data_IF_259570985999
#
_entry.id   IF_259570985999
#
_cell.length_a   1.000
_cell.length_b   1.000
_cell.length_c   1.000
_cell.angle_alpha   90.00
_cell.angle_beta   90.00
_cell.angle_gamma   90.00
#
_symmetry.space_group_name_H-M   'P 1'
#
loop_
_entity.id
_entity.type
_entity.pdbx_description
1 polymer ?
#
# COMPACT_ATOMS: atom_id res chain seq x y z
N UNK A 1 0.60 19.72 -0.31
CA UNK A 1 0.75 17.56 -0.87
C UNK A 1 1.95 17.71 0.29
N UNK A 2 2.95 17.99 0.35
CA UNK A 2 4.65 17.80 0.74
C UNK A 2 4.04 16.96 2.15
N UNK A 3 3.69 18.28 2.89
CA UNK A 3 3.57 18.03 4.58
C UNK A 3 2.48 16.55 4.91
N UNK A 4 1.77 16.41 3.88
CA UNK A 4 0.48 15.75 4.16
C UNK A 4 1.19 13.76 3.54
N UNK A 5 2.11 14.20 2.57
CA UNK A 5 2.79 12.83 2.48
C UNK A 5 3.76 12.49 3.24
N UNK A 6 4.94 13.46 3.64
CA UNK A 6 5.69 13.00 4.97
C UNK A 6 4.75 12.90 6.57
N UNK A 7 3.61 13.49 6.45
CA UNK A 7 3.30 12.94 7.45
C UNK A 7 2.70 11.75 7.50
N UNK A 8 1.40 11.42 6.30
CA UNK A 8 1.56 9.45 6.57
C UNK A 8 2.50 9.00 6.40
N UNK A 9 3.46 8.88 5.71
CA UNK A 9 4.90 8.39 6.14
C UNK A 9 5.57 8.00 7.56
N UNK A 10 5.33 9.10 8.38
CA UNK A 10 5.98 9.22 9.76
C UNK A 10 4.52 8.36 10.30
N UNK A 11 3.29 8.62 10.52
CA UNK A 11 2.33 7.85 11.04
C UNK A 11 2.21 6.40 10.58
N UNK A 12 3.02 5.97 8.92
CA UNK A 12 2.51 4.52 8.82
C UNK A 12 3.93 3.80 10.05
N UNK A 13 5.11 4.74 9.52
CA UNK A 13 6.46 3.94 10.48
C UNK A 13 5.80 3.86 12.27
N UNK A 14 5.00 4.69 12.38
CA UNK A 14 4.50 4.51 13.93
C UNK A 14 3.68 3.67 14.08
N UNK A 15 2.46 2.95 13.16
CA UNK A 15 1.61 2.37 13.33
C UNK A 15 2.49 0.55 13.03
N UNK A 16 3.80 0.97 12.03
CA UNK A 16 4.54 -0.54 11.92
C UNK A 16 5.33 -0.68 13.28
N UNK A 17 5.84 0.37 14.13
CA UNK A 17 6.38 -0.07 15.29
C UNK A 17 5.29 -0.50 16.28
N UNK A 18 4.25 0.22 16.59
CA UNK A 18 3.15 -0.51 17.57
C UNK A 18 2.60 -1.62 17.08
N UNK A 19 2.53 -2.09 15.72
CA UNK A 19 2.47 -3.43 15.25
C UNK A 19 3.34 -4.47 15.37
N UNK A 20 4.34 -3.98 15.41
CA UNK A 20 5.52 -4.87 15.40
C UNK A 20 5.70 -5.40 17.01
N UNK A 21 6.17 -4.19 17.74
CA UNK A 21 6.17 -4.58 19.43
C UNK A 21 4.67 -5.17 19.67
N UNK A 22 3.78 -5.20 19.50
CA UNK A 22 2.49 -5.78 20.08
C UNK A 22 2.76 -7.14 19.48
N UNK A 23 4.07 -7.77 19.17
CA UNK A 23 4.09 -9.22 18.38
C UNK A 23 2.73 -9.50 17.82
N UNK A 24 2.00 -9.02 16.83
CA UNK A 24 0.73 -9.25 16.54
C UNK A 24 1.14 -10.26 15.47
N UNK A 25 2.54 -10.26 14.14
CA UNK A 25 2.95 -11.35 13.48
C UNK A 25 3.81 -12.94 14.18
N UNK A 26 3.32 -12.88 15.51
CA UNK A 26 3.45 -14.17 16.03
C UNK A 26 2.43 -14.85 16.01
N UNK A 27 1.21 -14.27 15.93
CA UNK A 27 -0.51 -14.64 15.53
C UNK A 27 -0.77 -15.71 14.48
N UNK A 28 -1.74 -16.46 15.21
CA UNK A 28 -1.79 -17.73 14.00
C UNK A 28 -0.70 -18.82 13.73
N UNK A 29 0.27 -18.77 14.81
CA UNK A 29 1.55 -19.34 14.79
C UNK A 29 2.40 -18.89 13.64
N UNK A 30 2.72 -17.70 13.47
CA UNK A 30 3.31 -17.09 12.23
C UNK A 30 2.65 -16.53 11.31
N UNK A 31 1.48 -16.78 10.97
CA UNK A 31 1.08 -17.24 9.67
C UNK A 31 0.64 -15.26 9.44
N UNK A 32 0.82 -14.79 10.43
CA UNK A 32 0.43 -13.10 9.72
C UNK A 32 1.51 -12.75 9.77
N UNK A 33 2.36 -12.70 10.44
CA UNK A 33 4.05 -12.19 10.03
C UNK A 33 4.37 -12.71 8.47
N UNK A 34 3.93 -14.65 8.41
CA UNK A 34 4.83 -14.72 7.00
C UNK A 34 3.64 -14.18 5.94
N UNK A 35 2.41 -13.67 6.20
CA UNK A 35 1.74 -13.00 5.11
C UNK A 35 2.11 -11.86 5.36
N UNK A 36 2.73 -10.98 5.92
CA UNK A 36 3.58 -9.76 5.68
C UNK A 36 4.55 -9.89 5.14
N UNK A 37 5.95 -10.50 5.56
CA UNK A 37 6.71 -11.09 4.68
C UNK A 37 6.68 -11.06 3.51
N UNK A 38 5.73 -11.76 2.92
CA UNK A 38 5.01 -11.86 1.53
C UNK A 38 4.63 -10.80 0.55
N UNK A 39 3.70 -10.09 1.42
CA UNK A 39 2.95 -8.98 0.63
C UNK A 39 4.53 -8.04 0.52
N UNK A 40 5.00 -7.81 1.57
CA UNK A 40 6.03 -6.70 1.16
C UNK A 40 7.52 -7.00 0.70
N UNK A 41 8.08 -8.45 0.27
CA UNK A 41 8.86 -9.08 -0.66
C UNK A 41 7.66 -9.01 -1.93
N UNK A 42 6.46 -9.13 -2.06
CA UNK A 42 6.24 -9.26 -3.43
C UNK A 42 6.15 -7.63 -3.68
N UNK A 43 5.69 -6.48 -3.02
CA UNK A 43 5.81 -4.93 -3.50
C UNK A 43 7.37 -4.68 -4.17
N UNK A 44 8.55 -4.98 -3.46
CA UNK A 44 9.56 -4.71 -3.54
C UNK A 44 10.45 -5.23 -4.65
N UNK A 45 9.89 -6.19 -5.03
CA UNK A 45 10.25 -7.32 -6.71
C UNK A 45 9.61 -6.63 -7.75
N UNK A 46 8.63 -5.51 -7.88
CA UNK A 46 8.20 -5.35 -9.02
C UNK A 46 9.06 -4.09 -9.61
N UNK A 47 9.48 -4.28 -11.10
CA UNK A 47 9.89 -3.43 -11.36
C UNK A 47 9.25 -1.80 -11.94
N UNK A 48 10.15 -1.09 -11.46
CA UNK A 48 9.85 0.10 -11.54
C UNK A 48 8.86 0.77 -12.15
N UNK A 49 9.20 0.36 -13.36
CA UNK A 49 7.99 0.43 -14.45
C UNK A 49 6.81 -0.02 -14.22
N UNK A 50 6.38 -1.29 -13.97
CA UNK A 50 5.73 -1.66 -13.56
C UNK A 50 4.56 -1.16 -12.21
N UNK A 51 5.51 -1.04 -11.65
CA UNK A 51 5.11 -0.50 -9.97
C UNK A 51 4.17 0.70 -10.52
N UNK A 52 5.02 1.61 -11.43
CA UNK A 52 4.28 2.78 -11.73
C UNK A 52 3.24 2.86 -12.35
N UNK A 53 3.14 2.07 -13.60
CA UNK A 53 1.41 2.03 -14.09
C UNK A 53 0.47 1.32 -13.03
N UNK A 54 0.99 0.34 -12.32
CA UNK A 54 -0.03 0.14 -11.17
C UNK A 54 -0.15 0.61 -10.09
N UNK A 55 0.57 1.77 -10.19
CA UNK A 55 0.56 3.15 -9.56
C UNK A 55 -0.91 3.81 -9.82
N UNK A 56 -1.42 4.03 -11.18
CA UNK A 56 -1.69 5.16 -11.51
C UNK A 56 -3.38 4.64 -11.17
N UNK A 57 -3.90 3.35 -11.38
CA UNK A 57 -5.73 3.19 -11.06
C UNK A 57 -5.88 3.50 -9.79
N UNK A 58 -5.17 3.14 -8.83
CA UNK A 58 -5.70 3.42 -7.47
C UNK A 58 -6.13 4.39 -7.04
N UNK A 59 -5.14 5.56 -7.33
CA UNK A 59 -5.57 6.38 -7.00
C UNK A 59 -6.54 7.82 -7.41
N UNK A 60 -6.84 7.04 -9.38
CA UNK A 60 -8.28 7.58 -9.78
C UNK A 60 -9.27 7.24 -9.16
N UNK A 61 -9.31 5.75 -8.43
CA UNK A 61 -10.57 5.50 -8.33
C UNK A 61 -11.00 5.41 -6.92
N UNK A 62 -9.59 6.12 -6.01
CA UNK A 62 -9.87 6.58 -4.45
C UNK A 62 -10.63 8.52 -4.71
N UNK A 63 -9.97 9.08 -5.90
CA UNK A 63 -10.46 10.20 -5.84
C UNK A 63 -12.37 10.08 -6.57
N UNK A 64 -12.00 8.98 -6.85
CA UNK A 64 -13.34 8.39 -7.73
C UNK A 64 -14.69 8.08 -6.64
N UNK A 65 -13.98 7.70 -5.55
CA UNK A 65 -14.92 7.42 -4.24
C UNK A 65 -15.11 8.89 -3.30
N UNK A 66 -14.26 9.35 -3.00
CA UNK A 66 -14.16 10.65 -2.34
C UNK A 66 -15.16 11.45 -3.11
N UNK A 67 -15.33 11.83 -4.89
CA UNK A 67 -16.16 12.33 -5.71
C UNK A 67 -17.30 11.81 -5.45
N UNK A 68 -18.01 10.36 -5.26
CA UNK A 68 -19.12 10.13 -5.38
C UNK A 68 -19.52 10.41 -3.77
N UNK A 69 -18.83 10.54 -2.79
CA UNK A 69 -18.97 10.74 -1.69
C UNK A 69 -19.71 12.11 -1.33
N UNK A 70 -19.09 13.23 -2.44
CA UNK A 70 -19.74 14.53 -2.24
C UNK A 70 -21.58 14.30 -2.81
N UNK A 71 -22.17 13.25 -4.02
CA UNK A 71 -23.35 13.36 -4.25
C UNK A 71 -24.14 12.25 -3.25
N UNK A 72 -23.72 11.92 -2.27
CA UNK A 72 -24.15 11.06 -1.27
C UNK A 72 -25.06 11.81 -0.39
N UNK A 73 -26.20 11.43 0.14
CA UNK A 73 -27.14 12.08 0.76
C UNK A 73 -27.19 11.89 2.12
N UNK A 74 -26.69 10.41 3.09
CA UNK A 74 -26.61 9.75 3.62
C UNK A 74 -25.49 9.33 3.97
N UNK A 75 -25.03 9.26 5.26
CA UNK A 75 -23.93 8.20 6.09
C UNK A 75 -23.72 6.84 5.00
N UNK A 76 -25.32 6.09 4.86
CA UNK A 76 -25.30 4.59 4.29
C UNK A 76 -24.58 4.64 2.64
N UNK A 77 -25.08 5.77 2.18
CA UNK A 77 -24.67 5.94 1.03
C UNK A 77 -23.48 6.28 0.45
N UNK A 78 -22.43 7.34 1.66
CA UNK A 78 -21.33 7.29 1.35
C UNK A 78 -20.45 6.16 2.16
N UNK A 79 -21.01 4.93 2.75
CA UNK A 79 -20.25 4.19 2.53
C UNK A 79 -20.70 2.91 1.03
N UNK A 80 -21.51 2.74 1.08
CA UNK A 80 -21.35 2.94 -0.27
C UNK A 80 -20.53 2.80 -1.11
N UNK A 81 -20.30 3.90 -1.55
CA UNK A 81 -19.75 4.85 -2.58
C UNK A 81 -18.31 4.46 -2.11
N UNK A 82 -18.17 4.08 -1.07
CA UNK A 82 -16.51 4.37 -1.05
C UNK A 82 -16.05 2.36 -0.90
N UNK A 83 -16.98 1.77 -0.61
CA UNK A 83 -16.67 0.28 -0.49
C UNK A 83 -16.47 -0.22 -2.10
N UNK A 84 -16.72 0.29 -3.05
CA UNK A 84 -16.36 -0.59 -4.24
C UNK A 84 -15.49 0.07 -5.01
N UNK A 85 -15.06 1.42 -4.76
CA UNK A 85 -13.79 1.78 -5.62
C UNK A 85 -12.76 1.26 -5.05
N UNK A 86 -12.77 1.31 -3.26
CA UNK A 86 -11.60 0.94 -2.81
C UNK A 86 -11.45 -0.76 -2.92
N UNK A 87 -12.89 -1.61 -2.52
CA UNK A 87 -12.32 -3.11 -2.68
C UNK A 87 -12.05 -3.27 -4.36
N UNK A 88 -11.98 -2.78 -5.24
CA UNK A 88 -12.02 -2.82 -6.51
C UNK A 88 -10.12 -2.66 -6.82
N UNK A 89 -9.73 -1.63 -6.42
CA UNK A 89 -8.10 -1.42 -6.35
C UNK A 89 -7.30 -2.63 -5.62
N UNK A 90 -7.68 -2.92 -4.33
CA UNK A 90 -7.48 -4.40 -3.57
C UNK A 90 -7.27 -4.96 -4.46
N UNK A 91 -8.90 -5.46 -4.79
CA UNK A 91 -8.98 -6.87 -5.47
C UNK A 91 -8.07 -7.22 -6.81
N UNK A 92 -7.44 -5.91 -7.58
CA UNK A 92 -7.41 -5.74 -8.69
C UNK A 92 -5.82 -5.65 -8.59
N UNK A 93 -5.24 -5.79 -7.01
CA UNK A 93 -3.30 -6.06 -7.26
C UNK A 93 -2.83 -4.41 -7.36
N UNK A 94 -3.87 -3.56 -7.52
CA UNK A 94 -3.09 -2.08 -7.88
C UNK A 94 -2.16 -1.35 -6.71
N UNK A 95 -1.08 -0.76 -7.00
CA UNK A 95 -0.15 -0.12 -5.93
C UNK A 95 -0.47 1.12 -5.56
N UNK A 96 -0.46 1.13 -4.18
CA UNK A 96 -1.07 2.79 -3.58
C UNK A 96 -0.02 3.14 -2.78
N UNK A 97 0.67 3.88 -2.71
CA UNK A 97 1.98 4.29 -2.25
C UNK A 97 1.93 4.71 -0.55
N UNK A 98 0.41 5.24 -0.61
CA UNK A 98 0.47 5.34 1.42
C UNK A 98 0.32 3.90 2.33
N UNK A 99 -0.61 2.92 1.73
CA UNK A 99 -0.58 1.78 1.91
C UNK A 99 0.98 0.94 1.88
N UNK A 100 1.79 1.11 0.92
CA UNK A 100 2.96 0.63 0.34
C UNK A 100 4.36 1.20 1.92
N UNK A 101 3.60 2.48 3.08
CA UNK A 101 3.97 2.88 3.66
C UNK A 101 4.11 2.12 5.10
N UNK A 102 3.25 1.39 4.94
CA UNK A 102 2.88 0.26 6.10
C UNK A 102 3.31 -0.89 5.42
N UNK A 103 2.84 -1.96 4.61
CA UNK A 103 2.95 -2.59 4.03
C UNK A 103 4.64 -3.31 3.94
N UNK A 104 5.45 -2.41 3.51
CA UNK A 104 6.91 -2.71 2.95
C UNK A 104 7.55 -2.43 4.58
N UNK A 105 7.81 -1.87 5.05
CA UNK A 105 8.09 -1.38 6.40
C UNK A 105 7.69 -2.71 7.59
N UNK A 106 6.94 -2.84 7.94
CA UNK A 106 5.95 -3.79 8.12
C UNK A 106 6.93 -5.19 8.42
N UNK A 107 7.03 -5.78 6.77
CA UNK A 107 7.81 -7.03 6.80
C UNK A 107 9.33 -6.59 6.40
N UNK A 108 9.86 -5.34 6.47
CA UNK A 108 11.55 -5.32 7.03
C UNK A 108 11.37 -5.05 8.22
N UNK A 109 10.84 -4.88 9.17
CA UNK A 109 10.76 -5.00 10.57
C UNK A 109 10.81 -6.19 11.15
N UNK A 110 9.79 -7.61 10.73
CA UNK A 110 9.71 -8.37 11.11
C UNK A 110 11.25 -9.34 10.33
N UNK A 111 11.18 -9.28 9.05
CA UNK A 111 12.55 -9.87 8.84
C UNK A 111 13.74 -9.75 9.26
N UNK A 112 13.93 -8.72 9.81
CA UNK A 112 15.36 -7.80 10.39
C UNK A 112 15.49 -8.15 12.16
N UNK A 113 14.24 -7.95 12.61
CA UNK A 113 14.11 -8.07 14.17
C UNK A 113 13.44 -9.35 14.91
N UNK A 114 12.37 -10.11 14.21
CA UNK A 114 11.84 -11.04 15.00
C UNK A 114 12.44 -12.02 15.50
N UNK A 115 11.64 -12.38 16.83
CA UNK A 115 12.08 -13.36 17.53
C UNK A 115 12.44 -14.52 16.61
N UNK A 116 13.66 -15.40 17.24
CA UNK A 116 13.72 -16.36 16.79
C UNK A 116 12.87 -17.85 16.55
N UNK A 117 11.39 -17.98 17.42
CA UNK A 117 10.26 -18.32 17.92
C UNK A 117 10.14 -18.18 16.61
N UNK A 118 9.90 -16.96 16.31
CA UNK A 118 9.22 -16.41 14.57
C UNK A 118 9.46 -17.62 13.61
N UNK A 119 10.88 -17.29 13.43
CA UNK A 119 11.61 -18.18 12.52
C UNK A 119 11.50 -19.49 12.29
N UNK A 120 11.52 -20.39 13.65
CA UNK A 120 11.10 -21.64 14.21
C UNK A 120 9.85 -22.29 14.35
N UNK A 121 8.90 -20.81 13.56
CA UNK A 121 7.35 -21.63 13.83
C UNK A 121 6.98 -22.96 12.87
N UNK A 122 6.15 -23.62 13.53
CA UNK A 122 5.63 -24.65 12.74
C UNK A 122 5.40 -24.30 11.33
N UNK A 123 4.30 -23.19 10.89
CA UNK A 123 3.87 -22.98 9.59
C UNK A 123 5.01 -22.17 8.45
N UNK A 124 6.11 -21.89 9.49
CA UNK A 124 7.29 -21.74 8.20
C UNK A 124 7.74 -22.68 7.98
N UNK A 125 8.25 -23.24 8.88
CA UNK A 125 8.84 -24.86 8.68
C UNK A 125 8.72 -26.09 7.96
N UNK A 126 7.01 -26.08 7.93
CA UNK A 126 6.33 -26.86 7.02
C UNK A 126 5.72 -26.55 5.50
N UNK A 127 6.36 -24.62 5.51
CA UNK A 127 5.88 -24.46 4.15
C UNK A 127 6.66 -25.24 2.74
N UNK A 128 6.46 -25.55 1.97
CA UNK A 128 7.00 -25.95 0.83
C UNK A 128 7.36 -25.08 -0.45
N UNK A 129 9.01 -24.71 -0.65
CA UNK A 129 9.98 -24.72 0.20
C UNK A 129 9.39 -24.10 2.03
N UNK A 130 10.78 -24.89 2.31
CA UNK A 130 11.04 -23.74 3.85
C UNK A 130 11.07 -22.64 4.49
N UNK A 131 10.49 -21.94 4.61
CA UNK A 131 10.49 -20.07 4.98
C UNK A 131 11.98 -19.85 5.43
N UNK A 132 12.84 -19.31 5.22
CA UNK A 132 14.01 -18.78 5.62
C UNK A 132 14.34 -17.57 5.44
N UNK A 133 15.15 -16.78 6.49
CA UNK A 133 15.22 -15.37 6.19
C UNK A 133 16.04 -14.91 4.91
N UNK A 134 16.73 -15.61 3.95
CA UNK A 134 17.67 -15.70 2.49
C UNK A 134 16.47 -15.29 1.74
N UNK A 135 15.06 -16.07 1.90
CA UNK A 135 13.78 -16.03 0.66
C UNK A 135 13.69 -14.46 1.13
N UNK A 136 13.57 -13.83 1.45
CA UNK A 136 13.83 -12.12 1.60
C UNK A 136 14.71 -11.50 1.42
N UNK A 137 15.90 -11.62 0.99
CA UNK A 137 17.42 -10.60 0.79
C UNK A 137 16.87 -10.00 0.14
N UNK A 138 15.72 -9.66 -1.56
CA UNK A 138 15.76 -8.73 -1.81
C UNK A 138 14.60 -7.56 -0.98
N UNK A 139 13.93 -7.95 -0.01
CA UNK A 139 13.42 -6.94 0.91
C UNK A 139 14.54 -5.69 1.49
N UNK A 140 14.55 -4.95 1.31
CA UNK A 140 15.23 -4.32 1.58
C UNK A 140 14.93 -2.33 1.59
N UNK A 141 15.11 -1.72 2.70
CA UNK A 141 14.97 -0.18 2.30
C UNK A 141 15.46 0.98 0.85
N UNK A 142 16.39 0.24 0.30
CA UNK A 142 16.86 0.45 -1.11
C UNK A 142 15.95 -0.05 -2.44
N UNK A 143 15.79 -1.20 -2.24
CA UNK A 143 13.98 -1.50 -3.07
C UNK A 143 13.23 -0.89 -2.95
N UNK A 144 12.43 -1.13 -1.76
CA UNK A 144 10.97 0.35 -1.06
C UNK A 144 11.29 1.38 -1.74
N UNK A 145 12.29 1.98 -2.09
CA UNK A 145 12.35 3.58 -2.53
C UNK A 145 12.43 3.45 -3.51
N UNK A 146 13.23 2.62 -4.54
CA UNK A 146 13.89 2.45 -5.83
C UNK A 146 12.83 1.80 -6.60
N UNK A 147 12.29 0.62 -6.26
CA UNK A 147 11.35 -0.16 -6.84
C UNK A 147 10.03 0.03 -6.61
N UNK A 148 9.33 0.34 -5.53
CA UNK A 148 7.94 0.44 -5.45
C UNK A 148 7.72 2.07 -5.02
N UNK A 149 8.48 2.91 -3.52
CA UNK A 149 7.41 3.90 -3.00
C UNK A 149 7.61 5.20 -4.06
N UNK A 150 8.89 5.50 -4.71
CA UNK A 150 8.97 6.61 -5.95
C UNK A 150 8.22 6.64 -7.15
N UNK A 151 7.87 4.75 -7.74
CA UNK A 151 7.49 4.87 -8.91
C UNK A 151 5.72 4.86 -8.47
N UNK A 152 5.54 3.91 -7.52
CA UNK A 152 4.21 3.91 -7.20
C UNK A 152 3.68 5.13 -7.17
N UNK A 153 4.28 6.06 -6.33
CA UNK A 153 3.58 7.63 -5.92
C UNK A 153 3.51 8.33 -7.07
N UNK A 154 5.02 8.56 -8.32
CA UNK A 154 4.37 8.39 -9.12
C UNK A 154 3.00 8.43 -9.99
N UNK A 155 3.73 7.28 -10.48
CA UNK A 155 2.06 6.60 -10.53
C UNK A 155 0.44 7.43 -10.65
N UNK A 156 0.42 7.37 -8.24
CA UNK A 156 -0.92 7.59 -7.83
C UNK A 156 -0.77 9.16 -8.22
N UNK A 157 -0.11 10.23 -8.54
CA UNK A 157 0.00 11.49 -8.81
C UNK A 157 -0.41 11.74 -10.46
N UNK A 158 0.18 10.77 -11.19
CA UNK A 158 -0.71 10.49 -12.80
C UNK A 158 -2.19 10.63 -12.67
N UNK A 159 -3.02 8.91 -11.79
CA UNK A 159 -3.88 8.63 -11.32
C UNK A 159 -5.07 9.74 -10.80
N UNK A 160 -4.38 10.29 -9.75
CA UNK A 160 -5.64 11.28 -8.86
C UNK A 160 -5.44 12.74 -9.48
N UNK A 161 -4.04 13.33 -9.70
CA UNK A 161 -4.19 14.68 -10.41
C UNK A 161 -4.24 14.92 -11.58
N UNK A 162 -3.72 13.66 -12.46
CA UNK A 162 -3.85 13.85 -14.21
C UNK A 162 -5.31 13.38 -14.04
N UNK A 163 -4.94 12.28 -14.30
CA UNK A 163 -6.94 11.43 -14.87
C UNK A 163 -7.51 12.24 -14.19
N UNK A 164 -7.94 12.59 -13.09
CA UNK A 164 -9.39 13.07 -12.28
C UNK A 164 -9.20 14.47 -12.04
N UNK A 165 -8.35 15.04 -11.42
CA UNK A 165 -8.04 16.83 -11.39
C UNK A 165 -8.26 17.17 -12.56
N UNK A 166 -7.24 16.87 -13.13
CA UNK A 166 -7.32 17.65 -14.97
C UNK A 166 -8.81 17.98 -15.19
N UNK A 167 -9.09 16.70 -15.50
CA UNK A 167 -10.33 16.40 -16.02
C UNK A 167 -11.60 17.28 -15.74
N UNK A 168 -11.65 17.13 -13.81
CA UNK A 168 -12.45 17.73 -13.59
C UNK A 168 -12.05 19.29 -13.26
N UNK A 169 -11.04 19.95 -13.36
CA UNK A 169 -10.75 21.17 -13.57
C UNK A 169 -10.83 21.46 -15.24
N UNK A 170 -11.02 20.80 -16.07
CA UNK A 170 -11.28 21.31 -17.78
C UNK A 170 -12.40 21.33 -17.89
N UNK A 171 -13.47 20.24 -17.75
CA UNK A 171 -14.82 20.37 -17.61
C UNK A 171 -15.42 21.48 -16.40
N UNK A 172 -15.17 21.71 -15.31
CA UNK A 172 -16.09 22.32 -14.59
C UNK A 172 -15.12 23.88 -13.87
N UNK A 173 -14.56 23.76 -13.63
CA UNK A 173 -13.48 24.93 -13.07
C UNK A 173 -12.74 25.88 -13.96
N UNK A 174 -12.71 25.47 -15.79
CA UNK A 174 -11.88 26.02 -16.62
C UNK A 174 -12.69 27.43 -16.84
N UNK A 175 -12.13 28.85 -16.53
CA UNK A 175 -13.45 29.68 -17.16
C UNK A 175 -13.57 29.77 -18.79
N UNK A 176 -14.99 29.79 -18.88
CA UNK A 176 -15.14 29.91 -20.19
C UNK A 176 -15.24 31.17 -20.85
N UNK A 177 -14.57 31.36 -21.28
CA UNK A 177 -14.40 32.74 -22.56
C UNK A 177 -15.66 32.81 -23.15
N UNK A 178 -16.74 33.68 -22.95
CA UNK A 178 -17.90 34.19 -23.47
C UNK A 178 -17.35 34.77 -25.22
#
# INVERSE_FOLDING_TARGET
MGIVYFGNFAGALLTVGRMFFSKQYLFSKGLVGLTALNIALAKVTLEPVQAFFLGIMPNALVCMAVWLCYSARSTIDKILAIIFPISAFVAAGFEHSIANMYFVPIGLLIKNYALPSFWAADSLAKATPPVTIDAYAKLTWGNFFVNNLIPVTLGNIVGGAGMVGLVYWFVYLRPRKD
#
